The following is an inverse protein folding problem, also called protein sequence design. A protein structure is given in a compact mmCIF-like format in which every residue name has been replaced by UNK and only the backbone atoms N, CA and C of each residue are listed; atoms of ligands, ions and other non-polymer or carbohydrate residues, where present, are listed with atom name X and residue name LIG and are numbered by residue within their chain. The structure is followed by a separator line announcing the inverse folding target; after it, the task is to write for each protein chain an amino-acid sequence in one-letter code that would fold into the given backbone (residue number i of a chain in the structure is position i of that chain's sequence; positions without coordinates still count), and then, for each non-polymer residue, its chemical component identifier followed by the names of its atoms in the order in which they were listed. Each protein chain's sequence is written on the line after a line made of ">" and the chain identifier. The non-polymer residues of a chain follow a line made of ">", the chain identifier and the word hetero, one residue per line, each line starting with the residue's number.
data_IF_195797571830
#
_entry.id   IF_195797571830
#
_cell.length_a   1.000
_cell.length_b   1.000
_cell.length_c   1.000
_cell.angle_alpha   90.00
_cell.angle_beta   90.00
_cell.angle_gamma   90.00
#
_symmetry.space_group_name_H-M   'P 1'
#
loop_
_entity.id
_entity.type
_entity.pdbx_description
1 polymer ?
#
# COMPACT_ATOMS: atom_id res chain seq x y z
N UNK A 1 -20.04 0.13 -14.16
CA UNK A 1 -18.96 -0.63 -14.00
C UNK A 1 -17.60 0.99 -14.42
N UNK A 2 -17.77 1.52 -14.78
CA UNK A 2 -17.25 2.86 -14.66
C UNK A 2 -17.49 3.68 -13.35
N UNK A 3 -18.27 3.55 -12.76
CA UNK A 3 -18.94 3.90 -11.54
C UNK A 3 -18.23 3.37 -10.55
N UNK A 4 -18.46 1.79 -10.62
CA UNK A 4 -16.55 1.31 -9.39
C UNK A 4 -16.04 1.66 -9.44
N UNK A 5 -15.17 1.62 -9.91
CA UNK A 5 -13.80 1.98 -10.25
C UNK A 5 -13.31 3.39 -10.07
N UNK A 6 -14.57 4.07 -10.29
CA UNK A 6 -14.48 5.51 -9.58
C UNK A 6 -14.48 5.51 -7.96
N UNK A 7 -15.73 4.89 -7.63
CA UNK A 7 -15.90 5.12 -6.65
C UNK A 7 -14.70 4.46 -5.76
N UNK A 8 -14.52 3.51 -6.12
CA UNK A 8 -12.76 3.00 -5.19
C UNK A 8 -12.14 3.81 -5.30
N UNK A 9 -11.61 4.32 -6.63
CA UNK A 9 -10.48 5.33 -6.32
C UNK A 9 -10.61 6.89 -5.22
N UNK A 10 -11.90 7.44 -5.56
CA UNK A 10 -12.34 7.86 -4.32
C UNK A 10 -12.53 7.63 -3.25
N UNK A 11 -12.82 6.70 -2.72
CA UNK A 11 -12.72 6.02 -1.40
C UNK A 11 -11.15 5.46 -0.93
N UNK A 12 -10.26 4.91 -2.00
CA UNK A 12 -9.12 4.73 -1.39
C UNK A 12 -8.06 6.01 -1.39
N UNK A 13 -8.23 6.66 -2.18
CA UNK A 13 -7.92 7.97 -2.35
C UNK A 13 -7.61 9.07 -0.85
N UNK A 14 -8.90 9.26 -0.60
CA UNK A 14 -9.38 9.80 0.74
C UNK A 14 -8.99 8.91 1.83
N UNK A 15 -8.80 7.58 1.86
CA UNK A 15 -8.13 6.64 2.99
C UNK A 15 -6.79 6.63 2.70
N UNK A 16 -6.18 6.94 1.88
CA UNK A 16 -4.68 7.47 1.65
C UNK A 16 -4.00 8.32 2.12
N UNK A 17 -5.09 10.03 1.94
CA UNK A 17 -4.89 11.10 2.04
C UNK A 17 -4.34 11.27 3.97
N UNK A 18 -6.19 10.54 4.38
CA UNK A 18 -5.82 10.56 5.88
C UNK A 18 -4.60 9.36 6.33
N UNK A 19 -4.61 8.09 5.94
CA UNK A 19 -3.23 7.55 6.50
C UNK A 19 -1.70 8.45 6.21
N UNK A 20 -1.55 9.22 5.25
CA UNK A 20 -0.76 9.80 5.20
C UNK A 20 -0.65 10.89 6.25
N UNK A 21 -1.11 11.96 6.31
CA UNK A 21 -1.81 13.10 7.51
C UNK A 21 -1.41 12.43 9.34
N UNK A 22 -2.42 11.29 8.84
CA UNK A 22 -2.01 10.17 10.30
C UNK A 22 -0.62 10.09 10.42
N UNK A 23 0.03 9.33 9.68
CA UNK A 23 1.72 8.67 9.99
C UNK A 23 2.36 9.86 9.91
N UNK A 24 2.28 11.24 9.21
CA UNK A 24 2.96 12.10 9.49
C UNK A 24 2.91 12.44 10.73
N UNK A 25 1.83 13.51 11.51
CA UNK A 25 1.56 13.97 12.72
C UNK A 25 1.44 12.69 13.97
N UNK A 26 1.56 12.03 13.95
CA UNK A 26 1.47 10.69 14.78
C UNK A 26 2.97 10.39 15.21
N UNK A 27 4.06 10.73 14.40
CA UNK A 27 5.57 10.23 14.51
C UNK A 27 5.60 11.94 14.74
N UNK A 28 5.16 12.69 13.92
CA UNK A 28 5.52 14.21 15.06
C UNK A 28 5.54 14.25 16.31
N UNK A 29 4.39 13.67 16.43
CA UNK A 29 3.56 13.71 18.35
C UNK A 29 4.75 12.83 18.69
N UNK A 30 5.36 12.31 18.74
CA UNK A 30 6.14 11.03 19.29
C UNK A 30 7.59 11.33 19.14
N UNK A 31 7.95 12.78 19.10
CA UNK A 31 9.49 13.43 18.58
C UNK A 31 9.03 14.44 19.67
N UNK A 32 10.41 14.86 20.61
CA UNK A 32 10.22 15.13 21.81
C UNK A 32 11.06 16.74 20.87
N UNK A 33 11.97 16.77 19.76
CA UNK A 33 12.37 17.86 19.19
C UNK A 33 11.16 18.12 18.41
N UNK A 34 10.34 18.05 18.14
CA UNK A 34 8.92 17.99 16.75
C UNK A 34 8.79 19.55 17.42
N UNK A 35 9.17 20.52 17.11
CA UNK A 35 8.60 21.92 16.93
C UNK A 35 7.05 22.21 16.60
N UNK A 36 6.19 22.81 16.95
CA UNK A 36 4.92 23.23 16.85
C UNK A 36 4.49 23.78 15.50
N UNK A 37 5.52 24.04 14.69
CA UNK A 37 5.31 24.51 13.74
C UNK A 37 5.15 23.56 12.62
N UNK A 38 5.50 22.22 12.65
CA UNK A 38 5.76 20.82 11.60
C UNK A 38 4.15 20.84 11.07
N UNK A 39 3.48 21.45 9.98
CA UNK A 39 2.35 20.51 9.09
C UNK A 39 2.59 20.02 7.84
N UNK A 40 1.64 19.11 8.26
CA UNK A 40 1.51 18.61 6.87
C UNK A 40 1.73 18.97 5.46
N UNK A 41 2.70 18.92 4.44
CA UNK A 41 2.84 19.45 3.18
C UNK A 41 2.45 18.42 2.29
N UNK A 42 1.58 19.52 1.94
CA UNK A 42 0.29 19.05 0.56
C UNK A 42 0.70 18.58 -0.53
N UNK A 43 1.76 18.89 -1.24
CA UNK A 43 2.41 18.56 -1.88
C UNK A 43 3.06 17.39 -2.45
N UNK A 44 3.63 17.08 -1.23
CA UNK A 44 4.70 16.08 -0.83
C UNK A 44 3.89 14.89 -0.83
N UNK A 45 2.57 15.10 -0.13
CA UNK A 45 1.72 14.10 0.52
C UNK A 45 0.65 13.77 -1.39
N UNK A 46 0.85 14.60 -2.02
CA UNK A 46 -0.06 14.57 -3.39
C UNK A 46 0.76 13.76 -4.46
N UNK A 47 2.55 14.35 -4.27
CA UNK A 47 3.68 13.59 -5.17
C UNK A 47 3.67 11.88 -4.48
N UNK A 48 3.33 11.66 -3.32
CA UNK A 48 3.20 10.45 -2.82
C UNK A 48 2.28 9.32 -3.10
N UNK A 49 1.05 10.12 -3.34
CA UNK A 49 0.07 9.23 -3.72
C UNK A 49 -0.02 9.19 -5.23
N UNK A 50 0.62 9.55 -5.94
CA UNK A 50 0.68 9.52 -7.58
C UNK A 50 2.08 8.86 -7.95
N UNK A 51 3.09 8.78 -6.61
CA UNK A 51 4.23 7.75 -7.18
C UNK A 51 4.18 6.99 -7.45
N UNK A 52 4.94 6.05 -8.82
CA UNK A 52 4.56 5.12 -9.35
C UNK A 52 5.84 4.17 -9.14
N UNK A 53 5.36 3.89 -7.67
CA UNK A 53 6.73 2.79 -6.68
C UNK A 53 6.32 1.39 -7.09
N UNK A 54 5.54 0.77 -7.51
CA UNK A 54 5.27 -0.51 -7.40
C UNK A 54 4.71 -0.53 -9.69
N UNK A 55 6.04 -1.90 -9.92
CA UNK A 55 5.75 -1.95 -11.19
C UNK A 55 5.40 -0.63 -12.42
N UNK A 56 6.25 0.32 -11.67
CA UNK A 56 5.32 1.49 -12.79
C UNK A 56 3.69 2.13 -12.69
N UNK A 57 3.36 1.89 -11.74
CA UNK A 57 1.61 2.25 -11.36
C UNK A 57 1.27 2.74 -10.32
N UNK A 58 0.59 3.49 -10.01
CA UNK A 58 0.34 4.30 -8.80
C UNK A 58 -0.97 3.56 -8.48
N UNK A 59 -1.58 3.76 -7.09
CA UNK A 59 -2.52 3.50 -7.08
C UNK A 59 -3.32 3.17 -7.60
N UNK A 60 -4.00 4.48 -8.18
CA UNK A 60 -5.47 4.93 -9.63
C UNK A 60 -4.99 3.60 -10.84
N UNK A 61 -3.93 3.66 -11.16
CA UNK A 61 -3.63 2.61 -12.42
C UNK A 61 -4.09 1.23 -11.82
N UNK A 62 -3.84 0.81 -10.66
CA UNK A 62 -3.46 -0.53 -10.51
C UNK A 62 -5.40 -0.96 -10.00
N UNK A 63 -5.32 0.04 -9.45
CA UNK A 63 -6.86 -0.64 -9.47
C UNK A 63 -7.83 -0.54 -10.62
N UNK A 64 -7.50 0.28 -11.34
CA UNK A 64 -8.17 -0.08 -13.12
C UNK A 64 -7.99 -0.85 -13.74
N UNK A 65 -6.34 -1.48 -13.76
CA UNK A 65 -5.95 -3.04 -14.33
C UNK A 65 -7.04 -3.81 -13.52
N UNK A 66 -6.98 -3.92 -12.31
CA UNK A 66 -7.79 -4.88 -11.54
C UNK A 66 -8.88 -5.04 -12.09
N UNK A 67 -10.11 -3.78 -12.17
CA UNK A 67 -11.23 -3.86 -13.11
C UNK A 67 -11.30 -4.40 -14.39
N UNK A 68 -10.29 -4.09 -15.00
CA UNK A 68 -10.38 -4.55 -16.24
C UNK A 68 -9.72 -6.07 -16.65
N UNK A 69 -9.48 -6.48 -15.90
CA UNK A 69 -8.93 -8.30 -15.76
C UNK A 69 -10.21 -8.43 -14.78
N UNK A 70 -11.09 -8.39 -13.86
CA UNK A 70 -11.70 -9.12 -13.15
C UNK A 70 -12.97 -9.15 -14.57
N UNK A 71 -13.29 -7.92 -15.13
CA UNK A 71 -14.00 -8.06 -16.27
C UNK A 71 -13.56 -8.78 -17.50
N UNK A 72 -12.37 -8.92 -18.00
CA UNK A 72 -12.35 -9.81 -18.90
C UNK A 72 -12.22 -11.24 -18.56
N UNK A 73 -12.03 -11.64 -17.09
CA UNK A 73 -12.35 -12.77 -16.96
C UNK A 73 -13.26 -13.46 -16.34
N UNK A 74 -14.40 -12.36 -15.96
CA UNK A 74 -15.99 -12.49 -16.14
C UNK A 74 -16.70 -13.25 -17.18
N UNK A 75 -16.13 -12.39 -18.82
CA UNK A 75 -16.64 -12.19 -19.84
C UNK A 75 -16.14 -13.84 -20.08
N UNK A 76 -14.81 -14.32 -20.18
CA UNK A 76 -14.47 -15.20 -20.27
C UNK A 76 -15.07 -16.47 -20.01
N UNK A 77 -15.37 -16.49 -18.45
CA UNK A 77 -15.88 -18.03 -18.34
C UNK A 77 -17.30 -17.91 -18.52
N UNK A 78 -17.81 -16.69 -18.48
CA UNK A 78 -19.38 -17.38 -18.68
C UNK A 78 -19.40 -17.58 -20.86
N UNK A 79 -18.60 -16.89 -21.60
CA UNK A 79 -18.40 -17.12 -22.72
C UNK A 79 -17.79 -19.23 -23.00
N UNK A 80 -16.97 -18.99 -21.94
CA UNK A 80 -16.23 -20.25 -22.15
C UNK A 80 -17.39 -21.73 -21.75
N UNK A 81 -18.32 -21.17 -20.40
CA UNK A 81 -19.18 -21.74 -19.45
C UNK A 81 -20.78 -22.26 -20.88
N UNK A 82 -20.71 -20.97 -21.74
CA UNK A 82 -21.79 -21.53 -22.30
C UNK A 82 -21.52 -22.72 -23.68
N UNK A 83 -19.99 -22.61 -23.58
CA UNK A 83 -19.68 -22.95 -25.46
C UNK A 83 -19.64 -24.59 -24.62
N UNK A 84 -18.92 -24.61 -23.36
CA UNK A 84 -18.84 -26.19 -22.94
C UNK A 84 -20.07 -26.84 -22.54
N UNK A 85 -21.88 -25.64 -22.61
CA UNK A 85 -22.66 -26.24 -21.92
C UNK A 85 -23.08 -26.62 -20.58
N UNK A 86 -22.36 -25.72 -19.72
CA UNK A 86 -22.17 -25.81 -18.07
C UNK A 86 -23.30 -25.34 -17.39
N UNK A 87 -23.72 -25.91 -16.56
CA UNK A 87 -24.98 -25.83 -16.19
C UNK A 87 -25.05 -24.49 -15.28
N UNK A 88 -26.17 -23.75 -15.24
CA UNK A 88 -26.49 -22.58 -14.32
C UNK A 88 -25.93 -22.37 -12.46
N UNK A 89 -26.08 -23.50 -12.63
CA UNK A 89 -25.64 -24.09 -10.98
C UNK A 89 -24.09 -23.67 -11.03
N UNK A 90 -22.85 -24.50 -12.14
CA UNK A 90 -21.64 -24.58 -12.58
C UNK A 90 -21.55 -23.24 -12.49
N UNK A 91 -21.76 -22.75 -14.12
CA UNK A 91 -22.18 -21.15 -13.77
C UNK A 91 -21.69 -20.18 -12.69
N UNK A 92 -23.01 -20.17 -11.95
CA UNK A 92 -22.90 -19.12 -10.86
C UNK A 92 -21.68 -19.26 -9.39
N UNK A 93 -21.24 -21.03 -9.25
CA UNK A 93 -20.05 -20.95 -8.77
C UNK A 93 -18.77 -20.82 -9.48
N UNK A 94 -18.73 -20.86 -10.19
CA UNK A 94 -17.65 -20.07 -11.23
C UNK A 94 -17.57 -18.55 -10.72
N UNK A 95 -18.63 -18.44 -11.21
CA UNK A 95 -18.38 -16.45 -11.31
C UNK A 95 -18.79 -15.95 -10.09
N UNK A 96 -18.89 -16.91 -9.08
CA UNK A 96 -18.72 -16.14 -7.80
C UNK A 96 -17.51 -16.34 -6.89
N UNK A 97 -16.32 -17.26 -7.33
CA UNK A 97 -15.25 -17.08 -7.13
C UNK A 97 -14.36 -16.21 -7.86
N UNK A 98 -14.66 -15.97 -8.97
CA UNK A 98 -13.81 -15.17 -9.66
C UNK A 98 -14.36 -13.58 -8.59
N UNK A 99 -14.99 -13.23 -8.55
CA UNK A 99 -15.71 -12.10 -7.94
C UNK A 99 -15.03 -12.09 -6.58
N UNK A 100 -15.31 -13.26 -5.73
CA UNK A 100 -14.25 -13.56 -4.30
C UNK A 100 -12.87 -13.19 -4.84
N UNK A 101 -12.04 -13.59 -5.92
CA UNK A 101 -10.61 -13.34 -6.40
C UNK A 101 -10.56 -11.73 -6.35
N UNK A 102 -11.71 -11.15 -6.89
CA UNK A 102 -11.87 -9.38 -7.27
C UNK A 102 -11.27 -8.66 -6.23
N UNK A 103 -12.39 -9.45 -4.91
CA UNK A 103 -12.35 -9.02 -3.61
C UNK A 103 -11.23 -8.80 -3.16
N UNK A 104 -10.63 -9.75 -2.99
CA UNK A 104 -9.70 -10.44 -2.46
C UNK A 104 -8.11 -9.51 -3.03
N UNK A 105 -8.44 -9.19 -4.09
CA UNK A 105 -6.94 -8.11 -4.99
C UNK A 105 -7.15 -6.87 -4.31
N UNK A 106 -8.20 -6.26 -4.67
CA UNK A 106 -8.56 -5.10 -3.78
C UNK A 106 -8.44 -4.76 -2.50
N UNK A 107 -8.43 -6.10 -1.50
CA UNK A 107 -8.06 -5.90 0.12
C UNK A 107 -6.56 -6.01 0.05
N UNK A 108 -5.75 -6.48 -0.88
CA UNK A 108 -4.74 -6.46 -0.80
C UNK A 108 -3.84 -5.57 -1.12
N UNK A 109 -4.77 -4.56 -2.63
CA UNK A 109 -4.03 -3.31 -2.69
C UNK A 109 -4.49 -2.23 -1.84
N UNK A 110 -5.57 -2.40 -0.98
CA UNK A 110 -5.97 -1.10 0.25
C UNK A 110 -4.89 -1.36 0.95
N UNK A 111 -4.21 -2.66 1.66
CA UNK A 111 -3.39 -2.86 2.65
C UNK A 111 -2.06 -2.46 2.50
N UNK A 112 -1.30 -2.50 0.70
CA UNK A 112 -0.02 -2.47 0.35
C UNK A 112 -0.11 -0.96 0.32
N UNK A 113 -0.89 -0.24 -0.52
CA UNK A 113 -0.80 1.33 -0.47
C UNK A 113 -0.84 2.17 0.73
N UNK A 114 -1.66 1.48 1.77
CA UNK A 114 -1.80 2.30 2.87
C UNK A 114 -0.35 2.19 4.24
N UNK A 115 0.55 0.91 3.40
CA UNK A 115 1.39 0.68 4.15
C UNK A 115 2.21 1.96 3.34
N UNK A 116 2.58 1.33 2.13
CA UNK A 116 3.51 2.54 1.51
C UNK A 116 3.48 4.06 1.71
N UNK A 117 2.00 4.45 1.67
CA UNK A 117 1.59 6.12 2.37
C UNK A 117 2.17 6.23 3.78
N UNK A 118 1.69 5.04 4.59
CA UNK A 118 2.58 5.67 6.16
C UNK A 118 3.64 5.52 6.33
N UNK A 119 4.64 4.60 5.48
CA UNK A 119 6.10 5.00 5.80
C UNK A 119 6.35 5.61 5.23
N UNK A 120 6.41 6.56 3.75
CA UNK A 120 6.71 7.63 3.34
C UNK A 120 6.32 8.79 4.12
N UNK A 121 5.01 8.87 5.20
CA UNK A 121 4.69 9.79 5.55
C UNK A 121 5.44 9.93 7.09
N UNK A 122 6.00 8.57 7.18
CA UNK A 122 7.10 8.77 8.53
C UNK A 122 8.29 8.88 8.48
N UNK A 123 9.04 8.56 6.69
CA UNK A 123 9.91 8.93 6.68
C UNK A 123 10.09 10.54 6.65
N UNK A 124 9.36 11.03 6.06
CA UNK A 124 8.94 12.89 5.81
C UNK A 124 9.10 13.31 7.10
N UNK A 125 8.27 12.58 8.49
CA UNK A 125 8.39 13.45 9.61
C UNK A 125 9.21 13.62 10.17
N UNK A 126 10.33 12.64 10.19
CA UNK A 126 11.88 11.84 10.90
C UNK A 126 12.85 13.13 10.19
N UNK A 127 12.82 13.02 8.62
CA UNK A 127 13.63 13.89 8.03
C UNK A 127 13.25 15.37 8.14
N UNK A 128 12.10 16.14 8.33
CA UNK A 128 12.04 17.37 8.77
C UNK A 128 12.05 17.42 10.20
N UNK A 129 12.44 16.47 11.00
CA UNK A 129 12.53 16.59 12.32
C UNK A 129 14.37 16.60 12.91
N UNK A 130 15.12 16.51 11.30
CA UNK A 130 16.37 16.28 11.12
C UNK A 130 17.18 14.57 11.57
N UNK A 131 16.29 14.00 11.62
CA UNK A 131 16.71 12.66 11.67
C UNK A 131 17.16 12.34 10.57
N UNK A 132 18.61 11.27 10.52
CA UNK A 132 18.92 11.21 9.33
C UNK A 132 18.79 9.31 9.05
N UNK A 133 18.59 9.00 10.06
CA UNK A 133 18.93 7.70 10.22
C UNK A 133 17.30 6.57 10.83
N UNK A 134 17.20 5.69 10.58
CA UNK A 134 15.97 5.14 10.64
C UNK A 134 16.67 3.36 10.84
N UNK A 135 15.94 2.42 11.35
CA UNK A 135 15.84 1.15 12.19
C UNK A 135 14.34 0.38 11.09
N UNK A 136 14.60 -0.55 10.96
CA UNK A 136 13.47 -1.40 10.33
C UNK A 136 12.97 -2.46 11.19
N UNK A 137 11.54 -2.31 11.58
CA UNK A 137 11.15 -2.94 12.45
C UNK A 137 9.89 -3.99 11.44
N UNK A 138 10.01 -5.36 11.74
CA UNK A 138 9.01 -6.02 11.41
C UNK A 138 8.30 -6.78 12.40
N UNK A 139 6.94 -6.61 12.28
CA UNK A 139 6.28 -8.10 13.08
C UNK A 139 6.62 -9.11 13.10
N UNK A 140 7.34 -9.82 14.15
CA UNK A 140 7.99 -10.97 14.09
C UNK A 140 6.55 -11.74 14.76
N UNK A 141 5.71 -12.29 14.02
CA UNK A 141 5.09 -13.36 14.12
C UNK A 141 4.56 -14.61 13.20
N UNK A 142 3.83 -15.36 13.34
CA UNK A 142 4.20 -16.20 12.44
C UNK A 142 3.64 -16.50 11.01
N UNK A 143 3.46 -14.94 10.57
CA UNK A 143 2.99 -14.36 9.09
C UNK A 143 4.44 -13.37 8.66
N UNK A 144 5.27 -13.67 9.51
CA UNK A 144 6.23 -12.80 8.94
C UNK A 144 7.24 -13.01 7.82
N UNK A 145 7.18 -12.45 6.47
CA UNK A 145 7.86 -12.93 5.41
C UNK A 145 9.53 -13.35 5.88
N UNK A 146 10.16 -13.98 5.36
CA UNK A 146 11.72 -14.27 5.73
C UNK A 146 12.42 -13.14 5.34
N UNK A 147 11.89 -12.42 4.30
CA UNK A 147 12.73 -11.01 3.88
C UNK A 147 12.14 -9.90 5.14
N UNK A 148 11.47 -9.85 5.41
CA UNK A 148 10.70 -9.07 6.72
C UNK A 148 11.94 -9.16 8.15
N UNK A 149 11.87 -10.54 7.97
CA UNK A 149 12.11 -11.17 9.29
C UNK A 149 13.96 -11.19 9.48
N UNK A 150 14.73 -11.43 7.71
CA UNK A 150 16.52 -10.96 7.78
C UNK A 150 16.23 -9.30 7.75
N UNK A 151 16.13 -8.66 7.78
CA UNK A 151 15.71 -7.00 7.31
C UNK A 151 14.97 -6.64 8.82
N UNK A 152 14.66 -7.24 9.51
CA UNK A 152 14.27 -6.61 11.24
C UNK A 152 15.69 -6.32 11.96
N UNK A 153 15.39 -5.23 12.69
CA UNK A 153 16.68 -4.86 13.18
C UNK A 153 18.58 -3.63 12.34
N UNK A 154 17.52 -4.06 11.13
CA UNK A 154 18.72 -3.42 10.17
C UNK A 154 18.56 -2.19 9.78
N UNK A 155 19.67 -1.27 10.00
CA UNK A 155 19.69 0.03 10.30
C UNK A 155 20.20 1.15 8.76
N UNK A 156 19.69 2.15 8.40
CA UNK A 156 19.91 2.72 7.03
C UNK A 156 20.00 4.01 6.98
N UNK A 157 20.39 5.04 6.42
CA UNK A 157 19.87 6.59 6.01
C UNK A 157 19.05 6.46 5.20
N UNK A 158 18.00 7.87 5.38
CA UNK A 158 17.06 7.71 5.03
C UNK A 158 17.25 8.51 3.41
N UNK A 159 18.84 9.05 3.46
CA UNK A 159 18.94 9.98 1.83
C UNK A 159 19.31 8.53 0.80
N UNK A 160 19.03 7.28 1.39
CA UNK A 160 19.77 5.94 0.68
C UNK A 160 18.55 5.05 0.52
N UNK A 161 17.58 5.49 1.11
CA UNK A 161 15.74 4.65 1.30
C UNK A 161 15.50 4.19 -0.16
N UNK A 162 15.09 3.41 -0.56
CA UNK A 162 14.45 2.63 -1.28
C UNK A 162 13.52 1.61 -1.41
N UNK A 163 12.14 2.08 -1.45
CA UNK A 163 11.06 0.75 -1.38
C UNK A 163 11.10 -0.60 -1.75
N UNK A 164 11.06 -0.96 -1.02
CA UNK A 164 10.85 -3.03 -1.51
C UNK A 164 12.59 -3.19 -1.63
N UNK A 165 13.31 -2.59 -0.89
CA UNK A 165 14.77 -2.80 -0.97
C UNK A 165 15.45 -2.85 0.22
N UNK A 166 15.39 -1.54 1.13
CA UNK A 166 15.68 -1.35 2.59
C UNK A 166 14.93 -0.28 3.24
N UNK A 167 14.00 -0.34 2.39
CA UNK A 167 12.48 0.28 3.28
C UNK A 167 11.42 -0.15 2.65
N UNK A 168 10.85 -0.23 4.08
CA UNK A 168 9.16 -1.14 3.08
C UNK A 168 8.39 0.05 2.71
N UNK A 169 7.31 -1.00 2.06
CA UNK A 169 6.99 -2.02 2.10
C UNK A 169 7.63 -2.83 1.21
N UNK A 170 8.48 -4.18 1.51
CA UNK A 170 9.00 -5.37 0.71
C UNK A 170 8.01 -6.17 -0.24
N UNK A 171 6.98 -6.28 0.35
CA UNK A 171 6.19 -7.48 -0.37
C UNK A 171 4.90 -6.80 0.01
N UNK A 172 3.48 -7.62 -0.96
CA UNK A 172 1.98 -7.07 -0.78
C UNK A 172 2.50 -7.80 0.38
N UNK A 173 0.80 -7.21 1.50
CA UNK A 173 0.90 -7.15 2.72
C UNK A 173 1.93 -7.45 3.75
N UNK A 174 3.05 -6.54 3.31
CA UNK A 174 3.76 -6.45 4.55
C UNK A 174 3.52 -5.43 5.33
N UNK A 175 3.54 -5.63 6.49
CA UNK A 175 3.58 -5.17 8.11
C UNK A 175 4.85 -4.37 8.64
N UNK A 176 5.78 -4.37 7.92
CA UNK A 176 6.81 -3.79 8.57
C UNK A 176 6.96 -2.62 8.38
N UNK A 177 7.23 -2.08 9.17
CA UNK A 177 7.07 -0.30 9.81
C UNK A 177 9.00 0.38 9.34
N UNK A 178 9.26 1.57 9.85
CA UNK A 178 10.49 1.68 10.25
C UNK A 178 10.36 2.64 11.87
N UNK A 179 11.53 3.53 12.44
CA UNK A 179 11.65 4.02 13.28
C UNK A 179 12.81 5.38 13.32
N UNK A 180 12.51 5.91 13.45
CA UNK A 180 14.18 6.94 13.67
C UNK A 180 14.95 7.13 14.39
N UNK A 181 16.06 6.96 14.13
CA UNK A 181 17.48 6.75 15.10
C UNK A 181 18.06 8.05 15.29
N UNK A 182 17.28 8.63 16.37
CA UNK A 182 18.18 10.15 16.71
C UNK A 182 19.67 9.79 16.95
N UNK A 183 20.33 11.01 16.13
CA UNK A 183 21.24 11.58 15.86
C UNK A 183 22.28 11.20 17.41
N UNK A 184 23.66 10.87 16.96
CA UNK A 184 24.43 11.20 18.12
C UNK A 184 24.99 12.80 18.77
#
# INVERSE_FOLDING_TARGET
>A
MVELGAFEQEGLEKMLQEAYKNGYLSTMKGLDSASSFFSVNNEAMAKTLNEKWTNGANFSERIWENKEKLINTLNNEIRDGIIRGDSYQKMNMTLRKRTEVGAYESLRLTVTESSFVTNQANKQAFMDAGIERYEISAVLDKRTSQTCEHLDGQQFKFKDAKVGSNFPPFHPWCRTTIFGIEND
#
